data_IF_973919308114
#
_entry.id   IF_973919308114
#
_cell.length_a   1.000
_cell.length_b   1.000
_cell.length_c   1.000
_cell.angle_alpha   90.00
_cell.angle_beta   90.00
_cell.angle_gamma   90.00
#
_symmetry.space_group_name_H-M   'P 1'
#
loop_
_entity.id
_entity.type
_entity.pdbx_description
1 polymer ?
#
# COMPACT_ATOMS: atom_id res chain seq x y z
N UNK A 1 11.19 -9.16 2.91
CA UNK A 1 11.08 -7.63 3.08
C UNK A 1 11.53 -7.31 4.43
N UNK A 2 13.12 -8.07 4.61
CA UNK A 2 13.70 -7.77 6.05
C UNK A 2 14.02 -6.54 6.38
N UNK A 3 14.30 -5.86 4.88
CA UNK A 3 14.94 -4.23 5.34
C UNK A 3 14.23 -3.11 4.73
N UNK A 4 13.32 -3.79 4.33
CA UNK A 4 12.24 -2.06 4.46
C UNK A 4 11.17 -1.90 4.78
N UNK A 5 11.10 -0.74 5.39
CA UNK A 5 10.08 -0.04 5.84
C UNK A 5 8.62 -0.25 4.74
N UNK A 6 7.16 0.38 5.35
CA UNK A 6 5.78 0.14 4.70
C UNK A 6 6.64 1.15 3.79
N UNK A 7 6.96 2.68 4.45
CA UNK A 7 7.48 3.96 3.47
C UNK A 7 8.56 3.31 2.81
N UNK A 8 9.72 3.09 2.73
CA UNK A 8 10.74 2.75 1.85
C UNK A 8 10.21 1.65 0.67
N UNK A 9 9.50 0.82 1.04
CA UNK A 9 8.98 -0.15 0.04
C UNK A 9 8.36 0.60 -0.68
N UNK A 10 6.69 1.42 -0.30
CA UNK A 10 6.06 2.17 -1.24
C UNK A 10 7.27 3.13 -2.39
N UNK A 11 8.23 3.97 -1.87
CA UNK A 11 8.83 4.77 -2.33
C UNK A 11 9.58 3.98 -3.54
N UNK A 12 10.30 2.72 -3.16
CA UNK A 12 10.95 2.36 -4.52
C UNK A 12 9.90 2.13 -5.17
N UNK A 13 8.56 1.40 -5.26
CA UNK A 13 7.54 0.88 -6.44
C UNK A 13 6.96 1.55 -6.70
N UNK A 14 6.15 3.35 -6.57
CA UNK A 14 5.38 3.59 -6.71
C UNK A 14 6.11 5.49 -6.09
N UNK A 15 4.91 6.42 -6.91
CA UNK A 15 5.50 7.69 -6.53
C UNK A 15 5.45 7.78 -4.83
N UNK A 16 6.56 8.60 -4.42
CA UNK A 16 6.59 8.80 -2.92
C UNK A 16 6.14 9.90 -2.74
N UNK A 17 5.93 11.40 -3.86
CA UNK A 17 4.85 12.23 -3.34
C UNK A 17 3.60 11.65 -2.73
N UNK A 18 3.12 11.09 -3.16
CA UNK A 18 1.20 10.20 -3.59
C UNK A 18 1.47 10.10 -1.97
N UNK A 19 2.46 9.42 -1.04
CA UNK A 19 2.44 8.98 -0.07
C UNK A 19 2.16 10.23 1.08
N UNK A 20 2.91 11.00 0.29
CA UNK A 20 2.90 12.50 1.46
C UNK A 20 1.88 13.20 1.21
N UNK A 21 1.16 13.37 0.18
CA UNK A 21 -0.48 13.88 -0.07
C UNK A 21 -1.39 13.09 0.53
N UNK A 22 -1.42 11.86 0.71
CA UNK A 22 -2.40 11.22 1.91
C UNK A 22 -2.13 11.39 2.99
N UNK A 23 -0.34 11.36 3.36
CA UNK A 23 -0.79 12.12 4.81
C UNK A 23 -0.92 13.52 5.09
N UNK A 24 -0.59 14.23 4.25
CA UNK A 24 -1.39 15.71 4.47
C UNK A 24 -2.60 15.62 4.78
N UNK A 25 -3.35 15.21 3.57
CA UNK A 25 -4.74 14.92 3.45
C UNK A 25 -5.51 14.54 5.10
N UNK A 26 -4.53 13.63 5.48
CA UNK A 26 -5.12 12.81 6.87
C UNK A 26 -4.86 13.21 7.79
N UNK A 27 -3.94 14.37 8.21
CA UNK A 27 -4.14 15.30 8.76
C UNK A 27 -4.97 16.72 8.87
N UNK A 28 -5.03 17.22 7.62
CA UNK A 28 -6.04 17.79 7.71
C UNK A 28 -7.61 17.33 7.56
N UNK A 29 -7.97 16.17 7.48
CA UNK A 29 -9.32 15.45 7.96
C UNK A 29 -9.59 14.90 9.42
N UNK A 30 -8.41 14.41 9.95
CA UNK A 30 -8.33 13.73 10.94
C UNK A 30 -7.28 14.10 11.86
N UNK A 31 -7.17 15.01 12.10
CA UNK A 31 -6.06 15.79 12.81
C UNK A 31 -5.56 14.38 14.26
N UNK A 32 -4.18 14.79 14.43
CA UNK A 32 -3.50 13.64 15.19
C UNK A 32 -2.83 12.32 14.42
N UNK A 33 -4.22 11.45 13.58
CA UNK A 33 -4.09 10.15 12.80
C UNK A 33 -2.82 10.58 12.32
N UNK A 34 -2.08 11.69 11.27
CA UNK A 34 -0.77 11.66 11.10
C UNK A 34 0.67 10.90 11.71
N UNK A 35 0.33 10.92 13.00
CA UNK A 35 1.39 10.39 13.86
C UNK A 35 1.14 8.57 13.93
N UNK A 36 0.00 8.41 13.85
CA UNK A 36 -0.33 6.66 13.29
C UNK A 36 0.51 6.51 12.47
N UNK A 37 -0.14 7.28 10.82
CA UNK A 37 0.03 6.95 9.70
C UNK A 37 1.70 6.81 9.79
N UNK A 38 2.86 7.84 10.41
CA UNK A 38 4.14 7.71 10.37
C UNK A 38 4.44 6.52 11.47
N UNK A 39 4.24 6.12 12.22
CA UNK A 39 4.44 4.79 13.09
C UNK A 39 4.12 3.28 12.13
N UNK A 40 3.24 4.25 11.05
CA UNK A 40 2.95 2.33 10.49
C UNK A 40 3.65 2.61 9.46
N UNK A 41 3.94 3.30 8.65
CA UNK A 41 4.82 3.61 7.74
C UNK A 41 6.22 3.41 7.74
N UNK A 42 6.98 3.65 9.45
CA UNK A 42 8.04 2.66 9.80
C UNK A 42 8.10 1.44 9.92
N UNK A 43 7.35 0.50 10.39
CA UNK A 43 6.97 -0.82 10.45
C UNK A 43 7.79 -1.49 9.10
N UNK A 44 8.06 -2.54 9.25
CA UNK A 44 8.47 -3.72 7.81
C UNK A 44 7.51 -4.62 7.85
N UNK A 45 6.38 -4.53 8.24
CA UNK A 45 5.47 -5.49 8.68
C UNK A 45 4.16 -4.74 8.22
N UNK A 46 3.02 -5.15 7.23
CA UNK A 46 2.05 -4.97 6.67
C UNK A 46 1.34 -5.40 6.05
N UNK A 47 -0.47 -5.24 5.72
CA UNK A 47 -1.40 -5.88 5.34
C UNK A 47 -1.18 -4.99 3.74
N UNK A 48 -0.77 -5.65 2.87
CA UNK A 48 -0.41 -4.82 1.43
C UNK A 48 -1.14 -5.87 -0.28
N UNK A 49 -2.17 -6.18 0.43
CA UNK A 49 -2.64 -6.89 -0.70
C UNK A 49 -4.65 -6.06 -0.19
N UNK A 50 -5.19 -5.50 -0.86
CA UNK A 50 -6.62 -5.35 -0.61
C UNK A 50 -7.43 -6.40 -0.83
N UNK A 51 -7.09 -7.50 -0.53
CA UNK A 51 -7.80 -8.90 0.04
C UNK A 51 -7.74 -8.80 1.57
N UNK A 52 -9.49 -8.32 1.73
CA UNK A 52 -9.79 -8.48 3.48
C UNK A 52 -11.42 -8.76 3.54
N UNK A 53 -11.95 -9.62 4.66
CA UNK A 53 -13.08 -9.89 5.04
C UNK A 53 -13.45 -9.29 6.00
N UNK A 54 -14.24 -8.42 6.00
CA UNK A 54 -14.63 -7.42 7.09
C UNK A 54 -16.40 -7.77 7.63
N UNK A 55 -16.65 -7.27 8.85
CA UNK A 55 -18.41 -7.27 8.65
C UNK A 55 -18.73 -6.11 7.97
N UNK A 56 -19.99 -6.10 7.88
CA UNK A 56 -20.62 -4.78 6.93
C UNK A 56 -19.95 -3.48 7.88
N UNK A 57 -20.35 -3.37 9.13
CA UNK A 57 -20.26 -1.98 9.75
C UNK A 57 -18.53 -1.75 10.08
N UNK A 58 -17.28 -2.89 9.79
CA UNK A 58 -16.40 -2.30 9.75
C UNK A 58 -15.97 -1.38 8.30
N UNK A 59 -17.03 -2.45 7.22
CA UNK A 59 -16.27 -2.32 5.98
C UNK A 59 -16.77 -0.97 5.79
N UNK A 60 -18.15 -0.55 6.28
CA UNK A 60 -18.94 0.66 5.87
C UNK A 60 -17.50 1.98 6.92
N UNK A 61 -17.62 1.97 7.64
CA UNK A 61 -16.48 2.51 8.69
C UNK A 61 -15.52 3.03 8.37
N UNK A 62 -14.76 1.99 7.73
CA UNK A 62 -13.79 1.78 6.78
C UNK A 62 -13.57 2.49 5.40
N UNK A 63 -14.53 2.24 4.43
CA UNK A 63 -14.97 3.30 3.34
C UNK A 63 -15.10 4.48 3.73
N UNK A 64 -16.22 5.02 4.68
CA UNK A 64 -16.36 6.01 4.79
C UNK A 64 -15.27 6.80 5.78
N UNK A 65 -14.38 6.15 5.70
CA UNK A 65 -13.11 6.95 6.30
C UNK A 65 -11.93 6.94 4.92
N UNK A 66 -11.95 5.85 4.30
CA UNK A 66 -10.93 5.98 2.99
C UNK A 66 -10.93 6.58 1.85
N UNK A 67 -12.36 6.47 1.05
CA UNK A 67 -12.94 7.25 0.40
C UNK A 67 -12.70 9.01 0.52
N UNK A 68 -12.86 9.76 1.19
CA UNK A 68 -13.01 10.96 1.63
C UNK A 68 -11.08 11.69 1.59
N UNK A 69 -10.64 10.57 2.25
CA UNK A 69 -8.91 10.67 2.39
C UNK A 69 -8.22 10.89 0.83
N UNK A 70 -8.73 9.67 -0.05
CA UNK A 70 -7.97 9.53 -1.18
C UNK A 70 -8.52 10.47 -1.99
N UNK A 71 -9.68 11.01 -1.94
CA UNK A 71 -9.88 12.20 -3.01
C UNK A 71 -9.25 13.45 -1.79
N UNK A 72 -9.47 13.73 -1.06
CA UNK A 72 -8.54 15.30 -0.64
C UNK A 72 -6.84 14.89 -0.62
N UNK A 73 -6.41 13.50 -0.66
CA UNK A 73 -5.30 13.52 -1.55
C UNK A 73 -5.15 14.34 -2.35
N UNK A 74 -5.86 15.09 -3.38
CA UNK A 74 -5.90 15.55 -5.00
C UNK A 74 -4.67 15.27 -5.81
N UNK A 75 -4.49 13.72 -5.86
CA UNK A 75 -3.25 13.03 -6.88
C UNK A 75 -3.07 13.50 -8.01
N UNK A 76 -2.53 14.15 -9.04
CA UNK A 76 -2.30 14.27 -9.97
C UNK A 76 -2.02 13.19 -11.28
N UNK A 77 -2.68 12.40 -11.47
CA UNK A 77 -1.89 11.18 -12.72
C UNK A 77 -1.74 11.54 -13.66
N UNK A 78 -1.42 12.73 -13.93
CA UNK A 78 -1.01 13.30 -15.51
C UNK A 78 0.63 13.18 -16.02
N UNK A 79 0.82 12.00 -16.72
CA UNK A 79 2.07 11.78 -16.99
C UNK A 79 1.66 10.61 -16.56
N UNK A 80 1.59 9.78 -15.87
CA UNK A 80 1.21 8.60 -15.28
C UNK A 80 1.51 7.42 -16.00
N UNK A 81 2.05 6.52 -15.50
CA UNK A 81 2.15 4.91 -16.64
C UNK A 81 0.61 4.78 -16.38
N UNK A 82 -0.18 3.60 -16.94
CA UNK A 82 -0.76 2.81 -16.86
C UNK A 82 -1.21 1.92 -15.76
N UNK A 83 -0.13 1.59 -15.17
CA UNK A 83 -0.02 1.11 -13.81
C UNK A 83 0.02 2.28 -12.83
N UNK A 84 0.82 3.26 -12.67
CA UNK A 84 0.69 4.44 -11.65
C UNK A 84 -0.33 5.02 -11.73
N UNK A 85 -1.29 5.13 -12.55
CA UNK A 85 -2.54 5.51 -12.45
C UNK A 85 -3.56 5.05 -11.50
N UNK A 86 -3.22 3.38 -11.21
CA UNK A 86 -4.11 2.85 -9.96
C UNK A 86 -3.46 3.18 -8.76
N UNK A 87 -2.78 3.99 -8.48
CA UNK A 87 -2.37 5.19 -7.26
C UNK A 87 -2.97 5.04 -6.07
N UNK A 88 -4.51 5.28 -6.02
CA UNK A 88 -5.64 5.70 -5.09
C UNK A 88 -5.56 3.45 -4.65
N UNK A 89 -5.40 2.74 -5.14
CA UNK A 89 -5.40 1.33 -4.53
C UNK A 89 -4.12 0.81 -4.02
N UNK A 90 -2.83 1.58 -4.38
CA UNK A 90 -2.01 1.33 -3.53
C UNK A 90 -1.57 2.02 -2.78
N UNK A 91 -2.30 3.29 -2.23
CA UNK A 91 -2.18 3.73 -1.79
C UNK A 91 -3.23 3.63 -0.65
N UNK A 92 -4.57 2.96 -0.54
CA UNK A 92 -5.44 1.85 -0.20
C UNK A 92 -4.88 0.85 0.95
N UNK A 93 -3.95 0.03 0.42
CA UNK A 93 -2.88 -1.14 1.11
C UNK A 93 -2.20 -0.51 1.63
N UNK A 94 -1.82 0.93 2.03
CA UNK A 94 -1.18 1.23 2.94
C UNK A 94 -2.38 2.35 4.35
N UNK A 95 -3.28 2.50 3.80
CA UNK A 95 -3.93 2.99 4.63
C UNK A 95 -4.71 1.72 5.65
N UNK A 96 -4.80 0.90 5.07
CA UNK A 96 -5.94 0.27 5.83
C UNK A 96 -5.23 -0.64 7.44
N UNK A 97 -3.88 -0.63 7.03
CA UNK A 97 -2.83 -0.71 8.29
C UNK A 97 -3.24 0.55 9.11
N UNK A 98 -3.65 2.35 8.83
CA UNK A 98 -3.33 3.54 9.39
C UNK A 98 -4.85 3.16 10.11
N UNK A 99 -5.97 2.69 9.28
CA UNK A 99 -7.13 2.60 10.05
C UNK A 99 -7.11 1.68 10.76
N UNK A 100 -6.92 0.59 10.63
CA UNK A 100 -6.43 -0.73 12.19
C UNK A 100 -5.95 -0.49 12.71
N UNK A 101 -4.93 0.10 13.03
CA UNK A 101 -3.95 0.89 14.58
C UNK A 101 -4.61 1.62 14.92
N UNK A 102 -6.12 2.36 14.87
CA UNK A 102 -7.00 2.86 15.52
C UNK A 102 -8.36 2.78 15.92
N UNK A 103 -8.57 1.10 15.21
CA UNK A 103 -9.43 0.11 16.00
C UNK A 103 -9.27 -0.81 17.21
N UNK A 104 -10.06 -0.90 17.47
CA UNK A 104 -10.12 -2.43 18.60
C UNK A 104 -10.65 -3.50 18.41
N UNK A 105 -10.22 -3.96 16.44
CA UNK A 105 -10.67 -4.87 15.68
C UNK A 105 -9.63 -6.09 16.38
N UNK A 106 -10.05 -7.48 16.22
CA UNK A 106 -9.06 -8.79 16.38
C UNK A 106 -9.29 -9.00 15.13
N UNK A 107 -7.84 -8.74 14.25
CA UNK A 107 -7.23 -9.29 13.19
C UNK A 107 -7.10 -10.55 12.77
N UNK A 108 -7.32 -11.23 12.02
CA UNK A 108 -6.43 -12.65 12.00
C UNK A 108 -6.14 -12.24 10.15
N UNK A 109 -4.96 -13.20 10.32
CA UNK A 109 -4.34 -13.33 8.99
C UNK A 109 -4.64 -14.45 8.55
N UNK A 110 -5.25 -14.83 7.48
CA UNK A 110 -5.31 -16.45 6.19
C UNK A 110 -4.24 -16.47 5.47
N UNK A 111 -3.87 -17.67 5.38
CA UNK A 111 -3.05 -18.21 4.17
C UNK A 111 -3.36 -17.72 2.98
N UNK A 112 -3.07 -16.90 1.72
CA UNK A 112 -3.68 -17.06 0.35
C UNK A 112 -2.77 -18.47 -0.42
N UNK A 113 -3.65 -18.96 -0.85
CA UNK A 113 -3.54 -20.24 -1.58
C UNK A 113 -3.65 -20.17 -2.84
N UNK A 114 -2.39 -20.06 -3.86
CA UNK A 114 -2.35 -19.47 -5.36
C UNK A 114 -2.32 -20.80 -5.96
N UNK A 115 -3.41 -20.98 -6.65
CA UNK A 115 -4.38 -21.80 -7.38
C UNK A 115 -3.64 -22.14 -8.70
N UNK A 116 -2.38 -20.84 -9.57
CA UNK A 116 -1.72 -20.91 -10.34
C UNK A 116 -0.05 -21.81 -10.34
N UNK A 117 0.44 -22.09 -11.19
CA UNK A 117 1.49 -22.39 -11.00
C UNK A 117 2.29 -21.35 -11.05
N UNK A 118 3.17 -20.86 -9.81
CA UNK A 118 3.99 -19.73 -9.61
C UNK A 118 5.15 -20.30 -9.92
N UNK A 119 6.44 -19.78 -10.89
CA UNK A 119 7.42 -20.14 -11.25
C UNK A 119 8.60 -19.09 -10.32
N UNK A 120 8.60 -19.37 -9.10
CA UNK A 120 9.47 -18.89 -8.08
C UNK A 120 10.80 -18.68 -8.55
N UNK A 121 11.55 -19.72 -9.16
CA UNK A 121 12.67 -19.63 -9.78
C UNK A 121 12.75 -18.07 -10.28
N UNK A 122 12.03 -17.90 -11.30
CA UNK A 122 12.27 -16.75 -12.31
C UNK A 122 11.93 -15.81 -11.19
N UNK A 123 10.61 -15.43 -10.58
CA UNK A 123 10.46 -14.42 -9.35
C UNK A 123 11.59 -14.26 -8.79
N UNK A 124 12.57 -15.34 -8.11
CA UNK A 124 13.43 -14.64 -7.33
C UNK A 124 14.87 -14.41 -7.80
N UNK A 125 15.00 -15.11 -8.85
CA UNK A 125 16.17 -14.68 -9.84
C UNK A 125 15.87 -13.11 -10.40
N UNK A 126 14.78 -12.80 -10.55
CA UNK A 126 14.47 -11.26 -11.09
C UNK A 126 14.22 -10.07 -9.48
N UNK A 127 13.80 -11.04 -8.95
CA UNK A 127 13.83 -9.95 -7.29
C UNK A 127 15.29 -9.79 -7.02
N UNK A 128 16.37 -10.85 -7.51
CA UNK A 128 17.65 -10.83 -7.32
C UNK A 128 18.72 -10.10 -8.04
N UNK A 129 18.39 -10.03 -9.47
CA UNK A 129 18.57 -9.05 -10.41
C UNK A 129 18.48 -7.78 -9.87
N UNK A 130 17.06 -7.35 -9.90
CA UNK A 130 17.13 -6.05 -9.77
C UNK A 130 17.40 -5.21 -8.08
N UNK A 131 17.92 -6.12 -7.43
CA UNK A 131 18.93 -5.85 -5.88
C UNK A 131 20.00 -5.50 -6.38
N UNK A 132 20.61 -6.17 -7.57
CA UNK A 132 22.33 -6.22 -8.36
C UNK A 132 22.26 -4.75 -8.89
N UNK A 133 21.01 -3.74 -9.10
CA UNK A 133 20.92 -2.96 -9.95
C UNK A 133 20.96 -3.19 -11.52
N UNK A 134 20.75 -4.45 -12.00
CA UNK A 134 20.62 -5.14 -13.22
C UNK A 134 19.42 -4.83 -13.73
N UNK A 135 18.71 -3.52 -14.29
CA UNK A 135 17.59 -3.57 -15.22
C UNK A 135 17.53 -4.44 -16.04
N UNK A 136 16.88 -5.38 -15.89
CA UNK A 136 15.98 -6.26 -16.98
C UNK A 136 14.74 -6.13 -18.20
N UNK A 137 15.44 -5.16 -19.18
CA UNK A 137 14.71 -4.42 -20.11
C UNK A 137 13.50 -5.38 -20.61
N UNK A 138 13.44 -6.36 -20.29
CA UNK A 138 12.56 -7.56 -20.36
C UNK A 138 10.83 -8.09 -20.30
N UNK A 139 9.98 -6.95 -19.80
CA UNK A 139 8.69 -6.81 -19.40
C UNK A 139 7.96 -5.67 -21.15
N UNK A 140 8.38 -5.96 -21.61
CA UNK A 140 7.35 -5.25 -22.91
C UNK A 140 7.19 -6.13 -24.11
N UNK A 141 6.05 -7.11 -23.09
CA UNK A 141 4.59 -7.51 -24.73
C UNK A 141 3.98 -8.02 -23.88
#
# INVERSE_FOLDING_TARGET
YWLETNFTQYAHAHHEEDLWKARAALARLHPGQERVFDRVMARRSGHRFNLMLMCRDALQSYASWLFPLLDAAEIDTTGYSARDKRVHGFLAERLLDVWLAQQDYRVKELPVAHLERQHWGRKIAAFLLRKMGIKNDRTAR
#
